data_IF_130137045281
#
_entry.id   IF_130137045281
#
_cell.length_a   1.000
_cell.length_b   1.000
_cell.length_c   1.000
_cell.angle_alpha   90.00
_cell.angle_beta   90.00
_cell.angle_gamma   90.00
#
_symmetry.space_group_name_H-M   'P 1'
#
loop_
_entity.id
_entity.type
_entity.pdbx_description
1 polymer ?
#
# COMPACT_ATOMS: atom_id res chain seq x y z
N UNK A 1 -4.67 12.76 -18.75
CA UNK A 1 -4.14 12.13 -17.27
C UNK A 1 -5.29 10.95 -17.04
N UNK A 2 -6.31 11.03 -17.12
CA UNK A 2 -7.60 10.21 -16.88
C UNK A 2 -7.06 9.06 -17.21
N UNK A 3 -6.58 9.28 -18.56
CA UNK A 3 -6.77 7.36 -19.69
C UNK A 3 -5.48 6.77 -19.09
N UNK A 4 -4.42 7.98 -18.54
CA UNK A 4 -3.32 6.67 -17.84
C UNK A 4 -3.41 6.65 -16.32
N UNK A 5 -4.51 7.28 -15.81
CA UNK A 5 -4.83 6.99 -14.61
C UNK A 5 -5.61 5.46 -14.69
N UNK A 6 -6.36 5.53 -15.66
CA UNK A 6 -6.85 4.33 -16.19
C UNK A 6 -6.07 2.87 -16.12
N UNK A 7 -5.29 3.29 -17.41
CA UNK A 7 -4.47 2.23 -17.55
C UNK A 7 -3.64 1.69 -16.19
N UNK A 8 -3.04 2.84 -15.54
CA UNK A 8 -1.71 2.06 -14.27
C UNK A 8 -3.19 1.35 -12.92
N UNK A 9 -4.21 2.07 -12.88
CA UNK A 9 -5.58 1.31 -11.52
C UNK A 9 -5.40 -0.33 -12.77
N UNK A 10 -6.00 -0.68 -13.97
CA UNK A 10 -5.77 -1.57 -14.44
C UNK A 10 -4.83 -2.64 -14.54
N UNK A 11 -4.02 -2.09 -15.20
CA UNK A 11 -1.89 -2.77 -14.88
C UNK A 11 -1.98 -3.24 -13.49
N UNK A 12 -2.12 -2.32 -12.55
CA UNK A 12 -2.02 -2.79 -11.09
C UNK A 12 -3.03 -3.56 -10.70
N UNK A 13 -4.25 -3.83 -10.99
CA UNK A 13 -5.17 -4.86 -10.02
C UNK A 13 -4.94 -6.35 -10.81
N UNK A 14 -4.48 -6.02 -12.42
CA UNK A 14 -4.02 -7.40 -12.99
C UNK A 14 -2.68 -8.13 -12.04
N UNK A 15 -1.61 -7.39 -12.03
CA UNK A 15 -0.28 -7.50 -10.96
C UNK A 15 -0.99 -8.33 -9.39
N UNK A 16 -2.20 -7.61 -8.96
CA UNK A 16 -2.97 -7.83 -7.53
C UNK A 16 -3.22 -9.09 -8.19
N UNK A 17 -4.07 -9.54 -8.80
CA UNK A 17 -4.87 -11.10 -9.18
C UNK A 17 -3.38 -12.24 -9.03
N UNK A 18 -2.29 -11.72 -10.00
CA UNK A 18 -1.07 -12.57 -9.68
C UNK A 18 -0.71 -13.08 -8.61
N UNK A 19 -0.20 -11.98 -7.94
CA UNK A 19 -0.17 -11.65 -6.32
C UNK A 19 -0.41 -12.79 -5.34
N UNK A 20 -2.00 -12.64 -5.81
CA UNK A 20 -2.75 -13.20 -4.57
C UNK A 20 -2.50 -15.19 -4.85
N UNK A 21 -2.31 -15.54 -6.16
CA UNK A 21 -1.65 -16.82 -7.01
C UNK A 21 -0.43 -17.54 -5.39
N UNK A 22 0.27 -16.81 -5.13
CA UNK A 22 1.64 -17.52 -4.08
C UNK A 22 0.80 -17.59 -2.30
N UNK A 23 -0.27 -16.68 -1.94
CA UNK A 23 -0.71 -16.26 -1.26
C UNK A 23 -1.47 -17.34 -0.83
N UNK A 24 -2.03 -18.05 -2.16
CA UNK A 24 -2.71 -19.96 -1.73
C UNK A 24 -2.30 -21.02 -1.55
N UNK A 25 -0.16 -20.66 -1.30
CA UNK A 25 0.58 -21.82 -1.67
C UNK A 25 1.36 -21.78 -0.45
N UNK A 26 1.74 -20.65 -0.12
CA UNK A 26 2.33 -20.40 1.34
C UNK A 26 2.00 -19.99 2.38
N UNK A 27 0.82 -19.77 2.61
CA UNK A 27 -0.16 -19.75 3.53
C UNK A 27 -1.16 -20.87 4.50
N UNK A 28 -0.11 -21.40 4.93
CA UNK A 28 -0.64 -22.50 5.88
C UNK A 28 -0.91 -22.28 7.54
N UNK A 29 -1.84 -23.24 7.91
CA UNK A 29 -2.18 -23.02 9.49
C UNK A 29 -1.13 -23.64 9.96
N UNK A 30 -0.25 -23.22 10.67
CA UNK A 30 0.62 -23.47 11.73
C UNK A 30 0.56 -24.39 12.47
N UNK A 31 0.69 -25.67 12.85
CA UNK A 31 0.37 -26.38 13.47
C UNK A 31 0.89 -26.16 15.50
N UNK A 32 1.51 -25.33 15.03
CA UNK A 32 2.33 -25.07 16.64
C UNK A 32 1.18 -23.72 17.43
N UNK A 33 1.28 -22.95 16.62
CA UNK A 33 0.21 -21.53 17.06
C UNK A 33 -0.71 -21.70 16.81
N UNK A 34 -1.44 -22.56 16.05
CA UNK A 34 -2.72 -22.67 15.60
C UNK A 34 -3.46 -21.34 14.54
N UNK A 35 -2.33 -19.99 13.94
CA UNK A 35 -2.72 -18.63 13.49
C UNK A 35 -2.27 -19.64 12.09
N UNK A 36 -3.30 -18.40 11.28
CA UNK A 36 -2.76 -18.86 9.81
C UNK A 36 -1.89 -17.72 9.57
N UNK A 37 -0.48 -18.26 9.05
CA UNK A 37 0.92 -17.68 8.92
C UNK A 37 1.31 -18.12 7.64
N UNK A 38 2.58 -17.03 7.22
CA UNK A 38 3.17 -17.41 6.54
C UNK A 38 4.51 -18.40 6.69
N UNK A 39 4.78 -19.36 5.98
CA UNK A 39 5.42 -20.66 6.29
C UNK A 39 6.82 -20.58 5.99
N UNK A 40 6.99 -19.42 4.89
CA UNK A 40 8.20 -19.37 3.73
C UNK A 40 8.48 -17.75 4.12
N UNK A 41 9.77 -18.02 4.60
CA UNK A 41 10.55 -16.57 5.07
C UNK A 41 10.96 -15.55 3.76
N UNK A 42 11.15 -16.67 2.70
CA UNK A 42 11.67 -15.88 1.43
C UNK A 42 10.22 -14.96 0.98
N UNK A 43 9.36 -15.97 1.21
CA UNK A 43 7.77 -15.22 0.72
C UNK A 43 7.34 -14.06 1.49
N UNK A 44 7.55 -14.09 2.69
CA UNK A 44 7.91 -12.93 3.39
C UNK A 44 8.37 -11.38 3.27
N UNK A 45 9.55 -12.03 2.39
CA UNK A 45 10.68 -10.48 2.12
C UNK A 45 9.65 -10.23 0.80
N UNK A 46 9.29 -11.08 -0.09
CA UNK A 46 8.91 -11.06 -0.90
C UNK A 46 6.92 -9.93 -1.33
N UNK A 47 6.72 -10.75 -0.14
CA UNK A 47 5.45 -9.36 0.17
C UNK A 47 5.11 -8.10 0.94
N UNK A 48 6.79 -8.40 1.63
CA UNK A 48 6.79 -6.64 2.48
C UNK A 48 7.49 -6.10 1.03
N UNK A 49 8.10 -6.48 0.36
CA UNK A 49 8.76 -5.76 -1.21
C UNK A 49 7.42 -5.34 -2.21
N UNK A 50 6.37 -6.22 -1.90
CA UNK A 50 5.55 -5.89 -3.16
C UNK A 50 4.45 -4.88 -2.20
N UNK A 51 4.24 -4.90 -1.05
CA UNK A 51 3.80 -4.01 -0.52
C UNK A 51 3.72 -2.64 -0.28
N UNK A 52 5.13 -2.34 0.25
CA UNK A 52 5.80 -1.29 0.37
C UNK A 52 6.62 -0.43 -0.96
N UNK A 53 6.75 -1.49 -1.97
CA UNK A 53 7.26 -0.80 -3.40
C UNK A 53 6.44 -0.90 -4.14
N UNK A 54 5.61 -1.58 -4.76
CA UNK A 54 4.66 -1.63 -5.96
C UNK A 54 3.42 -1.24 -5.67
N UNK A 55 2.79 -1.71 -4.45
CA UNK A 55 1.57 -1.20 -4.51
C UNK A 55 1.56 0.07 -3.77
N UNK A 56 2.38 1.02 -3.20
CA UNK A 56 2.04 2.16 -2.26
C UNK A 56 3.45 3.15 -3.10
N UNK A 57 4.52 2.37 -2.97
CA UNK A 57 5.74 3.90 -3.57
C UNK A 57 5.85 4.29 -4.90
N UNK A 58 5.45 3.40 -5.53
CA UNK A 58 5.28 3.51 -7.24
C UNK A 58 4.40 4.34 -7.10
N UNK A 59 2.57 4.06 -7.36
CA UNK A 59 2.16 4.61 -8.15
C UNK A 59 1.65 6.26 -7.12
N UNK A 60 2.34 5.92 -6.07
CA UNK A 60 2.40 7.65 -5.59
C UNK A 60 3.12 8.62 -5.97
N UNK A 61 4.80 8.09 -6.29
CA UNK A 61 5.82 8.82 -6.83
C UNK A 61 5.29 9.27 -8.37
N UNK A 62 4.67 7.87 -8.88
CA UNK A 62 4.02 8.74 -10.30
C UNK A 62 3.08 9.59 -10.14
N UNK A 63 2.15 9.60 -9.05
CA UNK A 63 1.28 10.62 -9.11
C UNK A 63 1.37 12.10 -8.82
N UNK A 64 2.37 12.35 -7.67
CA UNK A 64 3.03 13.07 -7.60
C UNK A 64 3.57 14.14 -8.69
N UNK A 65 4.22 13.28 -9.52
CA UNK A 65 5.23 13.60 -10.50
C UNK A 65 4.36 13.96 -11.94
N UNK A 66 3.52 13.18 -12.02
CA UNK A 66 2.65 13.60 -12.73
C UNK A 66 1.28 15.02 -12.55
N UNK A 67 1.04 15.06 -11.25
CA UNK A 67 0.13 15.80 -10.70
C UNK A 67 0.95 16.65 -10.63
N UNK A 68 2.52 17.36 -10.93
CA UNK A 68 3.41 18.22 -10.47
C UNK A 68 3.51 18.63 -12.17
N UNK A 69 3.57 17.72 -13.29
CA UNK A 69 3.28 17.94 -14.45
C UNK A 69 2.13 18.78 -14.89
N UNK A 70 0.58 18.51 -14.37
CA UNK A 70 -0.47 18.56 -15.32
C UNK A 70 -0.33 20.28 -13.53
N UNK A 71 -0.13 20.29 -12.69
CA UNK A 71 0.26 21.56 -11.87
C UNK A 71 0.71 22.86 -12.53
N UNK A 72 1.58 22.60 -13.27
CA UNK A 72 2.96 23.54 -14.14
C UNK A 72 2.17 23.49 -15.41
N UNK A 73 1.59 23.01 -16.10
CA UNK A 73 0.76 23.36 -17.29
C UNK A 73 -0.74 23.65 -17.06
N UNK A 74 -1.39 23.85 -15.83
CA UNK A 74 -2.59 24.20 -15.63
C UNK A 74 -1.85 25.59 -15.55
N UNK A 75 -0.76 26.18 -14.77
CA UNK A 75 -0.98 27.63 -14.31
C UNK A 75 0.17 28.37 -16.08
N UNK A 76 0.42 27.30 -16.60
CA UNK A 76 1.05 28.23 -18.18
C UNK A 76 -0.68 28.10 -19.05
N UNK A 77 -1.81 27.28 -19.11
CA UNK A 77 -2.74 26.99 -20.09
C UNK A 77 -4.08 27.83 -19.22
N UNK A 78 -3.92 29.45 -18.71
CA UNK A 78 -4.90 29.84 -18.20
C UNK A 78 -6.46 30.05 -18.71
N UNK A 79 -6.28 29.32 -20.18
CA UNK A 79 -7.77 30.06 -21.08
C UNK A 79 -8.13 28.45 -21.76
N UNK A 80 -8.65 27.26 -21.04
CA UNK A 80 -9.49 26.72 -21.70
C UNK A 80 -10.45 25.98 -20.16
N UNK A 81 -11.39 25.68 -20.85
CA UNK A 81 -12.92 25.88 -19.67
C UNK A 81 -13.08 24.78 -19.82
N UNK A 82 -12.19 23.59 -19.76
CA UNK A 82 -12.25 21.98 -19.02
C UNK A 82 -11.11 21.63 -17.83
N UNK A 83 -11.03 22.49 -17.41
CA UNK A 83 -9.80 22.47 -16.24
C UNK A 83 -10.44 21.96 -14.98
N UNK A 84 -11.68 22.13 -14.65
CA UNK A 84 -12.56 21.76 -13.48
C UNK A 84 -12.39 20.61 -13.24
N UNK A 85 -12.84 19.68 -14.05
CA UNK A 85 -12.53 18.31 -13.89
C UNK A 85 -11.34 17.31 -14.19
N UNK A 86 -10.30 18.28 -14.23
CA UNK A 86 -8.72 17.86 -13.64
C UNK A 86 -8.61 18.38 -12.61
N UNK A 87 -9.07 19.56 -12.35
CA UNK A 87 -8.49 20.46 -10.69
C UNK A 87 -9.23 19.08 -9.56
N UNK A 88 -10.56 19.10 -9.97
CA UNK A 88 -11.47 18.07 -8.97
C UNK A 88 -10.64 16.69 -8.48
N UNK A 89 -10.02 16.28 -9.73
CA UNK A 89 -9.02 15.03 -9.58
C UNK A 89 -8.20 14.81 -8.92
N UNK A 90 -7.57 16.25 -9.55
CA UNK A 90 -6.13 16.39 -8.84
C UNK A 90 -5.92 16.54 -6.74
N UNK A 91 -7.45 17.18 -6.73
CA UNK A 91 -7.90 17.32 -5.63
C UNK A 91 -7.66 15.53 -4.74
N UNK A 92 -8.38 14.96 -5.28
CA UNK A 92 -9.33 13.73 -4.46
C UNK A 92 -7.66 12.95 -4.90
N UNK A 93 -6.71 12.79 -6.17
CA UNK A 93 -5.40 12.32 -5.67
C UNK A 93 -4.52 12.32 -4.92
N UNK A 94 -4.91 13.82 -4.21
CA UNK A 94 -3.72 14.82 -3.10
C UNK A 94 -4.46 14.10 -1.81
N UNK A 95 -5.52 13.80 -1.56
CA UNK A 95 -5.87 13.21 -0.46
C UNK A 95 -6.18 11.54 -0.63
N UNK A 96 -5.98 11.24 -1.37
CA UNK A 96 -5.46 9.45 -1.60
C UNK A 96 -4.09 9.14 -1.02
N UNK A 97 -3.20 10.07 -1.98
CA UNK A 97 -1.79 9.73 -1.69
C UNK A 97 -1.49 10.32 0.15
N UNK A 98 -2.03 11.09 0.77
CA UNK A 98 -2.51 11.37 2.00
C UNK A 98 -2.39 9.88 2.87
N UNK A 99 -3.85 9.61 2.58
CA UNK A 99 -4.41 8.53 3.29
C UNK A 99 -3.29 6.82 2.89
N UNK A 100 -2.88 6.57 1.74
CA UNK A 100 -1.96 6.02 1.73
C UNK A 100 -0.60 6.38 2.90
N UNK A 101 0.07 7.53 2.86
CA UNK A 101 0.94 7.80 3.94
C UNK A 101 1.31 7.60 5.16
N UNK A 102 -0.07 8.01 5.96
CA UNK A 102 -0.68 7.90 7.02
C UNK A 102 -1.31 5.84 7.45
N UNK A 103 -1.66 5.42 5.98
CA UNK A 103 -2.54 4.12 6.68
C UNK A 103 -1.32 2.90 6.11
N UNK A 104 -0.58 3.01 5.18
CA UNK A 104 -0.10 2.03 4.67
C UNK A 104 1.31 2.09 4.62
N UNK A 105 2.10 2.88 4.31
CA UNK A 105 3.53 3.31 5.04
C UNK A 105 3.99 2.93 6.30
N UNK A 106 2.70 2.99 7.41
CA UNK A 106 2.93 2.42 8.69
C UNK A 106 2.89 1.02 9.11
N UNK A 107 1.73 0.55 8.00
CA UNK A 107 1.76 -1.26 8.31
C UNK A 107 2.79 -1.64 7.38
N UNK A 108 3.28 -1.37 6.19
CA UNK A 108 4.56 -1.73 6.19
C UNK A 108 5.63 -1.56 6.39
N UNK A 109 5.74 -0.79 7.08
CA UNK A 109 7.04 -0.94 8.49
C UNK A 109 7.02 -1.78 9.26
N UNK A 110 5.45 -2.22 9.75
CA UNK A 110 5.31 -3.10 10.94
C UNK A 110 5.78 -4.22 10.45
N UNK A 111 5.04 -4.77 9.92
CA UNK A 111 5.77 -5.85 8.53
C UNK A 111 6.72 -6.29 8.05
N UNK A 112 8.26 -5.49 8.51
CA UNK A 112 9.02 -5.19 7.90
C UNK A 112 9.82 -5.36 9.27
N UNK A 113 9.17 -4.69 10.04
CA UNK A 113 10.19 -4.57 11.64
C UNK A 113 9.86 -6.38 12.02
N UNK A 114 8.68 -6.77 11.63
CA UNK A 114 8.39 -8.19 12.22
C UNK A 114 8.67 -9.11 11.95
N UNK A 115 9.56 -8.42 10.13
CA UNK A 115 10.31 -9.88 9.60
C UNK A 115 11.67 -10.09 10.18
N UNK A 116 12.23 -8.54 10.33
CA UNK A 116 13.49 -8.54 10.78
C UNK A 116 13.97 -9.39 12.31
N UNK A 117 12.49 -9.08 12.94
CA UNK A 117 13.10 -9.43 14.57
C UNK A 117 12.20 -10.76 14.50
N UNK A 118 11.83 -11.26 13.72
CA UNK A 118 11.39 -12.77 13.65
C UNK A 118 12.51 -13.90 14.48
N UNK A 119 13.92 -13.49 14.47
CA UNK A 119 14.73 -14.32 14.62
C UNK A 119 14.85 -13.92 16.54
N UNK A 120 14.47 -12.98 17.04
CA UNK A 120 14.87 -12.62 17.92
C UNK A 120 14.13 -12.91 19.19
N UNK A 121 14.44 -13.33 20.32
CA UNK A 121 13.17 -13.75 21.44
C UNK A 121 13.01 -12.51 22.20
N UNK A 122 11.47 -12.21 22.11
CA UNK A 122 10.74 -11.48 22.68
C UNK A 122 10.05 -11.84 24.54
N UNK A 123 10.25 -10.53 24.98
CA UNK A 123 9.57 -10.61 26.18
C UNK A 123 7.84 -10.61 26.36
N UNK A 124 7.33 -11.08 27.13
CA UNK A 124 5.84 -11.42 26.77
C UNK A 124 5.35 -9.71 26.72
N UNK A 125 5.59 -8.61 27.34
CA UNK A 125 5.14 -7.53 27.18
C UNK A 125 5.15 -6.75 26.34
N UNK A 126 6.53 -6.84 25.64
CA UNK A 126 6.96 -6.26 24.01
C UNK A 126 6.03 -7.03 22.69
N UNK A 127 5.61 -8.41 23.40
CA UNK A 127 4.94 -9.18 22.24
C UNK A 127 3.62 -8.29 22.38
N UNK A 128 2.72 -8.51 23.63
CA UNK A 128 1.55 -8.14 23.95
C UNK A 128 1.40 -6.51 22.99
N UNK A 129 2.42 -5.44 23.10
CA UNK A 129 2.34 -4.12 22.28
C UNK A 129 2.86 -4.43 20.96
N UNK A 130 3.24 -5.07 20.38
CA UNK A 130 3.49 -5.40 19.02
C UNK A 130 1.81 -5.51 18.78
N UNK A 131 1.55 -6.89 19.66
CA UNK A 131 -0.09 -6.88 18.21
C UNK A 131 -0.74 -5.85 18.14
N UNK A 132 -0.93 -5.69 19.71
CA UNK A 132 -1.86 -4.26 19.57
C UNK A 132 -1.48 -3.38 18.82
N UNK A 133 -0.32 -2.74 18.53
CA UNK A 133 0.12 -1.68 17.49
C UNK A 133 -0.70 -2.34 16.09
N UNK A 134 -0.12 -3.82 15.64
CA UNK A 134 -0.21 -4.20 14.52
C UNK A 134 -1.51 -4.43 14.40
N UNK A 135 -2.60 -4.77 15.05
CA UNK A 135 -3.96 -5.05 15.22
C UNK A 135 -4.62 -2.93 14.78
N UNK A 136 -4.34 -2.20 15.15
CA UNK A 136 -4.43 -0.60 14.91
C UNK A 136 -4.12 -0.07 13.38
N UNK A 137 -3.13 -0.96 13.35
CA UNK A 137 -2.62 -0.58 11.22
C UNK A 137 -2.65 -1.29 10.78
N UNK A 138 -3.20 -3.03 11.12
CA UNK A 138 -4.37 -3.84 9.80
C UNK A 138 -5.42 -3.06 10.20
N UNK A 139 -6.34 -2.68 11.05
CA UNK A 139 -7.68 -1.86 11.10
C UNK A 139 -7.88 -0.36 10.15
N UNK A 140 -6.89 0.24 10.21
CA UNK A 140 -6.24 1.51 9.05
C UNK A 140 -6.47 1.05 8.24
N UNK A 141 -5.55 0.24 7.31
CA UNK A 141 -5.40 -0.58 6.21
C UNK A 141 -6.17 -0.75 5.79
N UNK A 142 -7.53 -1.82 6.10
CA UNK A 142 -8.76 -1.90 5.90
C UNK A 142 -9.84 -0.90 5.71
N UNK A 143 -9.44 0.05 6.65
CA UNK A 143 -9.89 1.58 6.28
C UNK A 143 -9.75 2.15 4.98
N UNK A 144 -8.62 2.20 4.42
CA UNK A 144 -7.91 2.87 3.35
C UNK A 144 -8.65 2.03 2.35
N UNK A 145 -8.29 0.76 2.44
CA UNK A 145 -9.34 -0.41 0.99
C UNK A 145 -10.38 -0.20 0.86
N UNK A 146 -11.07 -0.01 1.82
CA UNK A 146 -12.91 0.43 1.73
C UNK A 146 -13.08 1.80 1.06
N UNK A 147 -11.73 2.77 1.26
CA UNK A 147 -12.37 3.96 0.40
C UNK A 147 -11.31 4.27 -1.42
N UNK A 148 -10.43 3.19 -1.27
CA UNK A 148 -10.34 3.49 -2.57
C UNK A 148 -10.70 2.24 -3.76
#
# INVERSE_FOLDING_TARGET
MLILCFHFKCSSSICNCLHAIPIFIFYEISPITQTCGNTNAAYGIYTTIHLLGLATSIPAILMVFFGYLAYRNIHMTRNLNRQDADRQLMRMTLFQVLLNIVCIVPYGINNLYSLVTSGVSKGADRLQLEYFISTILTLLTYGYFTVC
#
